data_IF_978007907496
#
_entry.id   IF_978007907496
#
_cell.length_a   1.000
_cell.length_b   1.000
_cell.length_c   1.000
_cell.angle_alpha   90.00
_cell.angle_beta   90.00
_cell.angle_gamma   90.00
#
_symmetry.space_group_name_H-M   'P 1'
#
loop_
_entity.id
_entity.type
_entity.pdbx_description
1 polymer ?
#
# COMPACT_ATOMS: atom_id res chain seq x y z
N UNK A 1 -23.24 19.34 1.90
CA UNK A 1 -22.54 18.08 1.25
C UNK A 1 -23.74 17.75 -0.11
N UNK A 2 -23.46 17.92 -1.12
CA UNK A 2 -24.84 17.61 -2.60
C UNK A 2 -24.83 16.31 -2.46
N UNK A 3 -25.87 15.41 -1.87
CA UNK A 3 -25.91 13.98 -2.23
C UNK A 3 -25.69 13.71 -3.68
N UNK A 4 -24.89 12.76 -4.60
CA UNK A 4 -24.93 12.65 -5.70
C UNK A 4 -25.96 11.24 -5.89
N UNK A 5 -26.61 11.87 -7.13
CA UNK A 5 -27.95 11.44 -7.31
C UNK A 5 -27.00 9.73 -7.96
N UNK A 6 -26.95 8.79 -8.22
CA UNK A 6 -26.73 7.71 -8.92
C UNK A 6 -27.58 7.10 -9.72
N UNK A 7 -27.83 7.46 -11.35
CA UNK A 7 -28.01 7.43 -12.19
C UNK A 7 -29.03 6.05 -12.55
N UNK A 8 -30.15 5.64 -11.89
CA UNK A 8 -31.27 4.95 -12.51
C UNK A 8 -32.29 5.82 -11.77
N UNK A 9 -33.10 6.47 -12.27
CA UNK A 9 -34.25 6.45 -11.52
C UNK A 9 -35.77 5.82 -11.56
N UNK A 10 -34.96 5.00 -10.16
CA UNK A 10 -36.60 3.83 -9.88
C UNK A 10 -37.58 4.81 -9.22
N UNK A 11 -38.88 5.11 -8.78
CA UNK A 11 -39.36 5.59 -8.19
C UNK A 11 -39.89 4.41 -7.46
N UNK A 12 -39.02 4.66 -6.24
CA UNK A 12 -39.34 3.99 -4.91
C UNK A 12 -41.16 3.60 -4.61
N UNK A 13 -41.65 5.13 -4.66
CA UNK A 13 -42.92 4.25 -4.32
C UNK A 13 -44.27 3.57 -5.26
N UNK A 14 -43.46 3.77 -6.42
CA UNK A 14 -44.38 2.99 -7.73
C UNK A 14 -43.68 1.74 -7.52
N UNK A 15 -42.43 1.54 -7.10
CA UNK A 15 -42.00 -0.14 -6.90
C UNK A 15 -42.74 -0.55 -5.46
N UNK A 16 -42.58 -0.17 -4.84
CA UNK A 16 -43.65 -0.59 -3.07
C UNK A 16 -44.84 -0.91 -3.56
N UNK A 17 -45.59 0.44 -4.50
CA UNK A 17 -46.89 0.16 -4.72
C UNK A 17 -47.04 -1.20 -5.97
N UNK A 18 -46.22 -1.78 -6.32
CA UNK A 18 -46.04 -2.83 -7.11
C UNK A 18 -45.84 -4.04 -6.38
N UNK A 19 -45.40 -4.02 -5.57
CA UNK A 19 -45.02 -5.19 -4.71
C UNK A 19 -45.78 -4.99 -3.65
N UNK A 20 -47.15 -4.52 -3.35
CA UNK A 20 -48.20 -4.19 -2.46
C UNK A 20 -47.55 -4.59 -0.59
N UNK A 21 -46.42 -3.68 -0.77
CA UNK A 21 -46.07 -2.48 0.57
C UNK A 21 -46.01 -1.37 0.91
N UNK A 22 -45.71 -1.04 1.67
CA UNK A 22 -45.34 0.17 2.36
C UNK A 22 -44.29 1.11 2.07
N UNK A 23 -43.73 2.51 1.65
CA UNK A 23 -42.73 2.58 0.88
C UNK A 23 -41.50 2.46 2.54
N UNK A 24 -42.29 2.72 3.80
CA UNK A 24 -41.20 2.35 4.76
C UNK A 24 -40.97 0.75 5.00
N UNK A 25 -41.45 -0.40 4.38
CA UNK A 25 -40.96 -1.75 4.87
C UNK A 25 -40.07 -1.76 3.18
N UNK A 26 -40.28 -0.78 2.34
CA UNK A 26 -39.21 -1.04 1.62
C UNK A 26 -37.79 -0.34 1.25
N UNK A 27 -37.81 0.43 2.43
CA UNK A 27 -36.80 1.37 3.33
C UNK A 27 -35.72 0.13 3.95
N UNK A 28 -37.00 -0.22 5.19
CA UNK A 28 -36.29 -0.81 6.23
C UNK A 28 -35.79 -2.34 4.98
N UNK A 29 -36.03 -2.99 4.41
CA UNK A 29 -35.60 -4.28 3.56
C UNK A 29 -34.03 -3.46 3.05
N UNK A 30 -33.91 -2.14 1.92
CA UNK A 30 -33.30 -1.61 1.55
C UNK A 30 -31.91 -1.31 2.76
N UNK A 31 -32.35 -0.85 4.42
CA UNK A 31 -31.20 -0.58 5.17
C UNK A 31 -31.17 -1.87 6.00
N UNK A 32 -31.58 -3.25 5.50
CA UNK A 32 -31.16 -4.62 6.24
C UNK A 32 -31.85 -4.27 7.68
N UNK A 33 -33.19 -4.17 7.60
CA UNK A 33 -33.51 -4.07 8.84
C UNK A 33 -34.07 -5.19 9.33
N UNK A 34 -33.72 -5.37 10.66
CA UNK A 34 -34.27 -6.94 11.24
C UNK A 34 -35.93 -7.05 11.27
N UNK A 35 -36.87 -5.99 11.28
CA UNK A 35 -38.17 -6.06 11.18
C UNK A 35 -38.68 -6.90 10.30
N UNK A 36 -38.18 -6.99 9.01
CA UNK A 36 -38.74 -7.59 7.88
C UNK A 36 -38.72 -9.41 7.81
N UNK A 37 -39.90 -9.39 7.56
CA UNK A 37 -40.37 -10.87 7.05
C UNK A 37 -39.02 -11.56 5.74
N UNK A 38 -38.60 -12.64 6.24
CA UNK A 38 -37.68 -13.52 5.27
C UNK A 38 -38.10 -12.99 3.82
N UNK A 39 -39.16 -13.67 3.47
CA UNK A 39 -40.32 -13.88 2.23
C UNK A 39 -40.46 -12.34 1.44
N UNK A 40 -40.79 -11.57 2.25
CA UNK A 40 -41.09 -10.06 1.75
C UNK A 40 -39.61 -9.35 1.50
N UNK A 41 -38.10 -9.77 2.10
CA UNK A 41 -36.90 -9.41 2.39
C UNK A 41 -36.77 -9.63 0.23
N UNK A 42 -36.65 -11.51 0.01
CA UNK A 42 -36.18 -12.07 -1.18
C UNK A 42 -37.20 -11.68 -2.66
N UNK A 43 -38.68 -11.14 -2.37
CA UNK A 43 -39.61 -10.26 -3.37
C UNK A 43 -38.85 -8.59 -3.09
N UNK A 44 -38.81 -7.95 -1.92
CA UNK A 44 -38.17 -6.69 -2.86
C UNK A 44 -37.11 -6.58 -3.37
N UNK A 45 -35.47 -7.72 -3.21
CA UNK A 45 -34.71 -7.69 -3.66
C UNK A 45 -34.80 -7.93 -4.96
N UNK A 46 -35.45 -9.04 -5.01
CA UNK A 46 -35.46 -9.95 -6.48
C UNK A 46 -36.25 -8.74 -7.47
N UNK A 47 -37.26 -7.43 -7.22
CA UNK A 47 -37.49 -6.82 -8.00
C UNK A 47 -36.59 -5.40 -8.12
N UNK A 48 -35.46 -5.57 -7.06
CA UNK A 48 -34.52 -4.27 -7.15
C UNK A 48 -33.52 -4.78 -8.27
N UNK A 49 -33.07 -5.68 -8.30
CA UNK A 49 -32.28 -6.52 -9.13
C UNK A 49 -32.90 -6.39 -10.70
N UNK A 50 -33.96 -6.80 -10.67
CA UNK A 50 -34.41 -6.55 -12.07
C UNK A 50 -34.88 -5.24 -12.52
N UNK A 51 -34.12 -4.39 -12.11
CA UNK A 51 -34.23 -3.02 -12.16
C UNK A 51 -33.03 -2.45 -12.45
N UNK A 52 -32.09 -3.06 -12.17
CA UNK A 52 -30.98 -2.54 -12.26
C UNK A 52 -30.15 -2.17 -10.72
N UNK A 53 -31.00 -1.85 -9.68
CA UNK A 53 -30.52 -1.65 -8.64
C UNK A 53 -30.08 -2.67 -7.82
N UNK A 54 -29.36 -2.63 -7.82
CA UNK A 54 -28.10 -3.50 -6.70
C UNK A 54 -28.46 -3.27 -5.20
N UNK A 55 -30.02 -3.95 -5.09
CA UNK A 55 -30.32 -3.67 -3.74
C UNK A 55 -29.25 -4.64 -2.93
N UNK A 56 -29.16 -3.57 -1.59
CA UNK A 56 -28.30 -4.73 -0.78
C UNK A 56 -29.06 -5.83 -0.26
N UNK A 57 -28.54 -7.29 -1.05
CA UNK A 57 -28.64 -8.61 -0.71
C UNK A 57 -28.05 -8.94 0.84
N UNK A 58 -28.90 -8.38 1.67
CA UNK A 58 -28.42 -8.72 2.97
C UNK A 58 -28.33 -10.05 3.18
N UNK A 59 -26.78 -10.54 3.71
CA UNK A 59 -26.23 -11.59 4.28
C UNK A 59 -26.48 -13.00 2.89
N UNK A 60 -26.24 -12.83 2.25
CA UNK A 60 -25.45 -13.80 1.23
C UNK A 60 -24.77 -13.05 0.34
N UNK A 61 -23.20 -12.22 0.95
CA UNK A 61 -22.72 -12.45 0.87
C UNK A 61 -21.68 -11.44 -0.33
N UNK A 62 -21.79 -10.47 -0.17
CA UNK A 62 -20.83 -9.52 -1.23
C UNK A 62 -19.57 -9.83 -0.05
N UNK A 63 -18.47 -10.79 -0.35
CA UNK A 63 -17.54 -11.32 0.23
C UNK A 63 -16.17 -10.57 -0.21
N UNK A 64 -15.90 -10.14 0.84
CA UNK A 64 -14.05 -9.75 0.36
C UNK A 64 -12.90 -10.34 1.20
N UNK A 65 -12.50 -11.20 0.79
CA UNK A 65 -11.04 -11.88 1.11
C UNK A 65 -10.00 -11.17 1.31
N UNK A 66 -9.55 -10.69 2.65
CA UNK A 66 -8.26 -10.56 2.39
C UNK A 66 -6.92 -11.52 3.12
N UNK A 67 -5.70 -11.37 2.33
CA UNK A 67 -5.39 -12.68 2.42
C UNK A 67 -3.85 -11.18 2.52
N UNK A 68 -3.57 -11.49 3.98
CA UNK A 68 -2.16 -10.77 4.93
C UNK A 68 -0.86 -11.31 4.17
N UNK A 69 -0.94 -12.17 4.18
CA UNK A 69 0.97 -13.11 3.83
C UNK A 69 1.31 -12.55 4.65
N UNK A 70 2.46 -11.91 4.87
CA UNK A 70 3.80 -11.46 6.07
C UNK A 70 3.36 -10.54 5.92
N UNK A 71 2.55 -9.22 5.55
CA UNK A 71 2.35 -7.86 5.77
C UNK A 71 1.87 -6.88 6.77
N UNK A 72 2.65 -6.46 7.46
CA UNK A 72 1.48 -5.66 8.15
C UNK A 72 1.48 -4.62 8.58
N UNK A 73 1.15 -3.92 6.84
CA UNK A 73 1.02 -2.81 6.47
C UNK A 73 -0.73 -2.84 6.85
N UNK A 74 -1.41 -3.74 6.58
CA UNK A 74 -2.95 -3.86 7.04
C UNK A 74 -3.36 -3.88 8.60
N UNK A 75 -2.69 -4.15 9.13
CA UNK A 75 -2.49 -3.57 10.54
C UNK A 75 -2.72 -1.97 11.00
N UNK A 76 -2.24 -1.42 10.17
CA UNK A 76 -2.80 0.04 10.25
C UNK A 76 -3.49 0.55 9.46
N UNK A 77 -3.99 0.32 8.04
CA UNK A 77 -5.04 0.58 7.39
C UNK A 77 -6.06 -0.61 7.60
N UNK A 78 -6.25 -1.57 8.14
CA UNK A 78 -7.14 -2.70 7.67
C UNK A 78 -8.37 -2.27 8.92
N UNK A 79 -8.40 -1.44 9.58
CA UNK A 79 -9.60 -1.12 10.80
C UNK A 79 -10.56 -0.37 10.25
N UNK A 80 -10.31 0.80 9.15
CA UNK A 80 -10.72 1.68 8.62
C UNK A 80 -11.36 1.34 7.16
N UNK A 81 -10.23 0.50 6.67
CA UNK A 81 -10.80 -0.42 5.47
C UNK A 81 -12.36 -1.13 5.67
N UNK A 82 -12.24 -2.07 6.83
CA UNK A 82 -12.69 -2.93 6.99
C UNK A 82 -13.97 -2.49 7.54
N UNK A 83 -14.37 -1.48 7.86
CA UNK A 83 -15.08 -0.37 8.80
C UNK A 83 -16.03 0.22 7.31
N UNK A 84 -15.25 0.55 6.26
CA UNK A 84 -16.00 1.09 5.37
C UNK A 84 -16.91 0.44 4.42
N UNK A 85 -15.91 -1.13 4.37
CA UNK A 85 -16.31 -2.07 3.34
C UNK A 85 -17.35 -2.30 4.07
N UNK A 86 -17.43 -2.77 5.58
CA UNK A 86 -19.04 -2.95 6.30
C UNK A 86 -19.99 -2.20 5.93
N UNK A 87 -19.54 -1.09 6.08
CA UNK A 87 -20.49 -0.01 5.80
C UNK A 87 -21.66 0.13 4.49
N UNK A 88 -20.87 -0.53 3.44
CA UNK A 88 -20.52 -0.37 2.42
C UNK A 88 -21.46 -2.71 1.97
N UNK A 89 -21.86 -2.68 3.02
CA UNK A 89 -22.18 -4.25 2.84
C UNK A 89 -21.99 -5.25 2.77
N UNK A 90 -20.38 -4.81 2.48
CA UNK A 90 -19.53 -6.63 2.23
C UNK A 90 -19.11 -7.46 3.53
N UNK A 91 -18.85 -8.59 3.58
CA UNK A 91 -18.56 -9.65 4.81
C UNK A 91 -17.07 -9.79 4.36
N UNK A 92 -16.51 -9.58 5.11
CA UNK A 92 -15.09 -9.57 5.38
C UNK A 92 -14.26 -11.27 6.36
N UNK A 93 -13.57 -11.52 5.17
CA UNK A 93 -12.74 -12.55 5.88
C UNK A 93 -11.31 -12.27 5.62
N UNK A 94 -10.67 -12.54 6.69
CA UNK A 94 -8.97 -12.33 7.06
C UNK A 94 -8.55 -13.84 6.56
N UNK A 95 -7.27 -13.93 5.70
CA UNK A 95 -6.58 -15.33 5.14
C UNK A 95 -4.85 -14.79 5.66
N UNK A 96 -4.61 -16.23 5.69
CA UNK A 96 -2.88 -16.12 4.66
C UNK A 96 -2.43 -17.34 4.03
N UNK A 97 -2.55 -17.02 2.82
CA UNK A 97 -2.69 -18.04 1.71
C UNK A 97 -1.32 -19.19 2.07
N UNK A 98 -0.23 -18.58 2.70
CA UNK A 98 0.92 -19.41 3.30
C UNK A 98 1.29 -19.95 4.29
N UNK A 99 0.38 -19.66 4.96
CA UNK A 99 0.00 -20.69 6.05
C UNK A 99 -1.54 -21.71 6.30
N UNK A 100 -2.28 -21.12 5.64
CA UNK A 100 -3.57 -22.01 5.51
C UNK A 100 -3.92 -21.45 3.96
N UNK A 101 -3.42 -22.49 3.23
CA UNK A 101 -3.70 -22.49 1.97
C UNK A 101 -5.54 -23.01 1.62
N UNK A 102 -5.83 -24.07 2.39
CA UNK A 102 -6.80 -24.68 1.96
C UNK A 102 -8.06 -23.47 2.82
N UNK A 103 -7.90 -23.17 3.51
CA UNK A 103 -8.71 -21.93 4.13
C UNK A 103 -9.15 -20.73 3.29
N UNK A 104 -7.71 -20.39 2.83
CA UNK A 104 -8.11 -19.32 1.61
C UNK A 104 -8.79 -19.93 0.75
N UNK A 105 -8.41 -20.40 0.52
CA UNK A 105 -9.11 -21.31 -1.30
C UNK A 105 -10.46 -21.42 -1.27
N UNK A 106 -11.30 -22.02 0.11
CA UNK A 106 -12.18 -22.00 0.83
C UNK A 106 -13.08 -20.84 0.83
N UNK A 107 -12.60 -19.63 1.27
CA UNK A 107 -12.98 -18.67 1.43
C UNK A 107 -12.66 -17.87 -0.27
N UNK A 108 -12.07 -17.84 -0.78
CA UNK A 108 -12.26 -16.98 -2.26
C UNK A 108 -13.59 -17.95 -3.27
N UNK A 109 -13.53 -19.47 -2.81
CA UNK A 109 -14.68 -19.88 -3.93
C UNK A 109 -15.91 -18.75 -3.50
N UNK A 110 -15.83 -18.69 -2.56
CA UNK A 110 -17.36 -17.83 -2.34
C UNK A 110 -17.10 -16.08 -1.55
N UNK A 111 -15.93 -15.78 -2.21
CA UNK A 111 -15.47 -14.33 -2.31
C UNK A 111 -16.26 -14.00 -3.83
N UNK A 112 -16.17 -12.45 -3.96
CA UNK A 112 -16.63 -11.42 -4.89
C UNK A 112 -15.40 -10.85 -5.45
N UNK A 113 -13.99 -10.63 -4.20
CA UNK A 113 -12.90 -9.93 -4.34
C UNK A 113 -12.14 -10.63 -3.41
N UNK A 114 -10.82 -10.53 -3.91
CA UNK A 114 -9.40 -11.22 -3.06
C UNK A 114 -8.90 -10.03 -2.99
N UNK A 115 -8.52 -9.20 -2.18
CA UNK A 115 -7.65 -8.54 -1.87
C UNK A 115 -5.85 -8.96 -1.15
N UNK A 116 -5.09 -9.25 -2.35
CA UNK A 116 -3.55 -9.42 -1.47
C UNK A 116 -2.43 -8.98 -0.97
N UNK A 117 -2.38 -8.74 -0.09
CA UNK A 117 -2.03 -7.51 0.94
C UNK A 117 0.11 -7.76 0.61
N UNK A 118 0.34 -8.84 -0.23
CA UNK A 118 1.77 -9.20 -0.42
C UNK A 118 1.35 -10.17 -1.48
N UNK A 119 2.50 -10.02 -2.04
CA UNK A 119 2.64 -10.55 -3.69
C UNK A 119 1.96 -11.91 -3.61
N UNK A 120 0.79 -12.67 -4.50
CA UNK A 120 0.99 -14.06 -4.48
C UNK A 120 1.55 -14.74 -4.89
N UNK A 121 1.70 -16.29 -4.80
CA UNK A 121 2.72 -16.74 -5.85
C UNK A 121 1.22 -17.28 -6.80
N UNK A 122 1.82 -17.31 -8.21
CA UNK A 122 1.08 -17.24 -9.45
C UNK A 122 0.17 -19.07 -9.16
N UNK A 123 0.76 -20.13 -8.49
CA UNK A 123 0.09 -21.25 -8.08
C UNK A 123 -1.21 -20.94 -7.84
N UNK A 124 -1.33 -20.07 -6.50
CA UNK A 124 -2.64 -19.88 -5.67
C UNK A 124 -3.59 -18.99 -6.09
N UNK A 125 -2.82 -18.06 -6.95
CA UNK A 125 -4.27 -16.94 -8.03
C UNK A 125 -4.77 -18.12 -9.71
N UNK A 126 -3.98 -19.14 -9.63
CA UNK A 126 -4.37 -19.97 -11.18
C UNK A 126 -5.68 -20.99 -10.12
N UNK A 127 -5.08 -21.55 -8.94
CA UNK A 127 -6.03 -22.31 -8.22
C UNK A 127 -7.06 -21.55 -8.06
N UNK A 128 -7.25 -20.24 -7.53
CA UNK A 128 -8.44 -19.95 -6.96
C UNK A 128 -9.16 -19.50 -7.99
N UNK A 129 -8.62 -18.91 -9.38
CA UNK A 129 -9.42 -18.89 -10.63
C UNK A 129 -10.14 -20.18 -11.10
N UNK A 130 -9.68 -21.60 -10.68
CA UNK A 130 -9.94 -22.64 -11.48
C UNK A 130 -11.19 -22.81 -10.63
N UNK A 131 -11.62 -22.56 -9.12
CA UNK A 131 -12.33 -22.80 -8.37
C UNK A 131 -13.49 -21.69 -8.45
N UNK A 132 -13.22 -20.55 -8.86
CA UNK A 132 -13.72 -19.20 -8.51
C UNK A 132 -13.06 -18.29 -10.08
N UNK A 133 -13.88 -18.91 -11.29
CA UNK A 133 -13.37 -17.66 -12.52
C UNK A 133 -13.53 -16.76 -12.48
N UNK A 134 -14.93 -16.28 -11.73
CA UNK A 134 -15.11 -15.12 -11.73
C UNK A 134 -15.09 -13.70 -10.92
N UNK A 135 -13.80 -14.70 -9.90
CA UNK A 135 -13.10 -13.57 -8.55
C UNK A 135 -12.58 -12.72 -9.26
N UNK A 136 -12.63 -11.13 -8.72
CA UNK A 136 -11.93 -10.43 -9.28
C UNK A 136 -10.37 -9.83 -7.64
N UNK A 137 -9.56 -9.86 -8.19
CA UNK A 137 -8.28 -10.26 -7.86
C UNK A 137 -7.63 -8.61 -7.68
N UNK A 138 -7.37 -8.03 -6.37
CA UNK A 138 -6.43 -6.60 -5.89
C UNK A 138 -5.21 -7.53 -5.83
N UNK A 139 -4.13 -7.20 -6.11
CA UNK A 139 -2.33 -7.23 -5.16
C UNK A 139 -2.05 -5.84 -4.96
N UNK A 140 -1.49 -5.55 -3.96
CA UNK A 140 -1.09 -4.67 -2.96
C UNK A 140 0.25 -4.79 -3.24
N UNK A 141 1.20 -3.76 -3.79
CA UNK A 141 2.75 -3.76 -4.10
C UNK A 141 3.27 -4.98 -4.58
N UNK A 142 4.49 -5.12 -5.36
CA UNK A 142 5.38 -6.43 -6.25
C UNK A 142 4.40 -6.55 -7.67
N UNK A 143 4.65 -7.77 -7.97
CA UNK A 143 4.78 -8.15 -9.27
C UNK A 143 3.47 -8.87 -9.50
N UNK A 144 2.50 -9.37 -9.02
CA UNK A 144 1.56 -10.13 -8.89
C UNK A 144 1.25 -10.30 -10.52
N UNK A 145 1.42 -11.96 -11.01
CA UNK A 145 0.93 -11.74 -12.28
C UNK A 145 -0.82 -12.38 -12.37
N UNK A 146 -1.45 -12.71 -13.62
CA UNK A 146 -2.55 -13.06 -13.29
C UNK A 146 -3.36 -12.53 -12.34
N UNK A 147 -3.49 -11.33 -11.70
CA UNK A 147 -4.47 -10.31 -10.93
C UNK A 147 -4.79 -9.46 -11.79
N UNK A 148 -6.47 -8.90 -11.92
CA UNK A 148 -7.53 -8.10 -12.37
C UNK A 148 -6.19 -6.95 -12.48
N UNK A 149 -6.03 -6.12 -10.68
CA UNK A 149 -5.61 -4.75 -10.52
C UNK A 149 -4.04 -5.13 -9.82
N UNK A 150 -3.09 -4.35 -10.16
CA UNK A 150 -1.99 -4.21 -9.28
C UNK A 150 -1.90 -3.15 -9.49
N UNK A 151 -1.74 -2.71 -7.47
CA UNK A 151 -1.98 -1.46 -6.72
C UNK A 151 -0.61 -1.10 -6.40
N UNK A 152 0.35 0.16 -6.36
CA UNK A 152 1.39 0.01 -5.87
C UNK A 152 1.60 1.69 -5.63
N UNK A 153 2.31 1.88 -5.20
CA UNK A 153 3.61 3.20 -5.05
C UNK A 153 3.79 3.85 -6.72
N UNK A 154 4.05 4.65 -6.69
CA UNK A 154 4.94 5.27 -8.22
C UNK A 154 6.28 5.63 -7.55
N UNK A 155 7.22 3.88 -7.59
CA UNK A 155 8.53 3.95 -7.39
C UNK A 155 9.08 4.94 -8.43
N UNK A 156 8.82 5.49 -9.57
CA UNK A 156 9.90 6.15 -10.60
C UNK A 156 10.14 7.54 -10.13
N UNK A 157 8.55 7.93 -9.62
CA UNK A 157 8.71 9.12 -9.42
C UNK A 157 9.37 9.62 -8.35
N UNK A 158 8.95 8.35 -7.47
CA UNK A 158 9.91 8.40 -6.01
C UNK A 158 11.28 8.62 -5.59
N UNK A 159 11.61 7.04 -6.53
CA UNK A 159 13.49 7.34 -6.85
C UNK A 159 13.95 8.97 -7.29
N UNK A 160 12.78 8.87 -8.34
CA UNK A 160 13.86 10.58 -8.55
C UNK A 160 13.43 11.60 -7.26
N UNK A 161 12.48 11.79 -7.09
CA UNK A 161 12.41 12.46 -6.07
C UNK A 161 13.42 12.60 -4.93
N UNK A 162 13.48 11.39 -4.87
CA UNK A 162 14.99 10.77 -3.66
C UNK A 162 16.05 11.63 -4.25
N UNK A 163 16.57 11.24 -5.78
CA UNK A 163 17.64 12.04 -6.20
C UNK A 163 17.63 13.17 -6.39
N UNK A 164 16.72 14.12 -6.31
CA UNK A 164 16.89 15.00 -6.40
C UNK A 164 16.53 15.92 -5.31
N UNK A 165 16.59 15.47 -4.16
CA UNK A 165 16.37 16.07 -2.89
C UNK A 165 17.73 15.91 -2.44
N UNK A 166 18.17 14.89 -2.66
CA UNK A 166 19.41 14.46 -2.27
C UNK A 166 20.90 15.49 -2.59
N UNK A 167 20.68 15.36 -4.41
CA UNK A 167 21.74 16.16 -5.30
C UNK A 167 21.24 17.54 -4.80
N UNK A 168 20.13 18.03 -4.55
CA UNK A 168 19.90 19.91 -4.60
C UNK A 168 20.22 20.01 -3.01
N UNK A 169 20.41 19.50 -2.02
CA UNK A 169 21.61 19.69 -0.41
C UNK A 169 22.43 19.02 -0.81
N UNK A 170 23.36 19.23 -2.16
CA UNK A 170 24.60 19.02 -2.15
C UNK A 170 25.24 17.18 -2.23
N UNK A 171 24.19 16.71 -1.77
CA UNK A 171 25.36 15.02 -1.71
C UNK A 171 25.32 14.43 -3.13
N UNK A 172 26.40 14.93 -3.62
CA UNK A 172 26.75 14.40 -5.13
C UNK A 172 28.10 13.57 -5.52
N UNK A 173 29.05 13.29 -4.11
CA UNK A 173 30.28 12.11 -3.98
C UNK A 173 29.64 11.09 -3.68
N UNK A 174 29.52 11.06 -2.89
CA UNK A 174 29.24 9.59 -2.40
C UNK A 174 28.05 8.69 -1.46
N UNK A 175 26.93 8.53 -1.62
CA UNK A 175 25.65 8.16 -1.26
C UNK A 175 25.84 6.58 -1.07
N UNK A 176 25.03 5.76 0.25
CA UNK A 176 24.59 4.78 0.20
C UNK A 176 23.02 4.65 0.06
N UNK A 177 22.98 3.52 -0.59
CA UNK A 177 21.30 3.35 -0.36
C UNK A 177 20.84 1.92 0.24
N UNK A 178 20.08 1.67 1.02
CA UNK A 178 20.27 0.40 2.22
C UNK A 178 18.28 -0.24 1.53
N UNK A 179 18.30 -1.22 1.77
CA UNK A 179 17.36 -2.35 1.46
C UNK A 179 17.51 -3.46 2.29
N UNK A 180 15.92 -3.99 2.84
CA UNK A 180 16.17 -5.28 3.59
C UNK A 180 15.40 -6.02 2.48
N UNK A 181 15.92 -7.31 1.95
CA UNK A 181 15.59 -7.90 0.81
C UNK A 181 15.57 -7.82 -0.38
N UNK A 182 15.31 -9.07 -1.62
CA UNK A 182 14.87 -8.98 -2.20
C UNK A 182 13.48 -8.40 -2.50
N UNK A 183 12.93 -7.53 -2.23
CA UNK A 183 11.99 -7.00 -2.62
C UNK A 183 11.89 -6.12 -3.51
N UNK A 184 10.56 -6.60 -4.36
CA UNK A 184 10.62 -5.89 -5.82
C UNK A 184 10.42 -4.93 -5.93
N UNK A 185 9.87 -3.77 -5.23
CA UNK A 185 9.62 -2.63 -5.18
C UNK A 185 10.84 -1.76 -4.30
N UNK A 186 11.30 -2.43 -3.80
CA UNK A 186 12.76 -1.96 -3.63
C UNK A 186 13.43 -1.98 -4.55
N UNK A 187 13.75 -2.72 -4.99
CA UNK A 187 15.07 -3.47 -6.53
C UNK A 187 14.27 -2.20 -7.87
N UNK A 188 13.25 -1.92 -7.74
CA UNK A 188 12.74 -0.64 -8.82
C UNK A 188 13.41 0.63 -7.79
N UNK A 189 12.82 0.91 -6.62
CA UNK A 189 13.47 1.99 -5.98
C UNK A 189 14.74 2.52 -6.00
N UNK A 190 15.54 1.69 -5.87
CA UNK A 190 16.86 1.65 -6.20
C UNK A 190 17.07 1.55 -7.80
N UNK A 191 16.75 1.13 -8.31
CA UNK A 191 16.52 1.50 -9.81
C UNK A 191 16.47 2.45 -10.28
N UNK A 192 15.24 3.35 -9.85
CA UNK A 192 15.14 4.54 -10.10
C UNK A 192 16.31 5.70 -9.51
N UNK A 193 16.43 5.81 -8.25
CA UNK A 193 16.54 6.50 -7.64
C UNK A 193 18.21 6.85 -8.38
N UNK A 194 19.12 5.08 -8.55
CA UNK A 194 20.29 5.02 -8.91
C UNK A 194 20.63 5.89 -10.20
N UNK A 195 19.77 5.64 -11.35
CA UNK A 195 19.37 5.58 -12.61
C UNK A 195 19.64 7.36 -12.66
N UNK A 196 18.47 8.43 -12.25
CA UNK A 196 18.50 9.78 -11.76
C UNK A 196 19.49 9.90 -10.98
N UNK A 197 20.21 9.34 -10.13
CA UNK A 197 21.29 10.09 -9.35
C UNK A 197 22.63 10.44 -10.18
N UNK A 198 22.87 9.23 -11.49
CA UNK A 198 23.61 8.71 -12.29
C UNK A 198 23.61 9.92 -13.18
N UNK A 199 22.22 10.37 -13.64
CA UNK A 199 21.72 11.42 -14.62
C UNK A 199 22.60 12.77 -14.34
N UNK A 200 22.28 12.88 -12.50
CA UNK A 200 22.57 14.75 -12.25
C UNK A 200 23.80 14.73 -11.46
N UNK A 201 24.61 13.83 -10.98
CA UNK A 201 25.97 13.50 -10.80
C UNK A 201 26.61 12.06 -11.33
N UNK A 202 27.48 12.45 -12.52
CA UNK A 202 27.66 11.12 -12.84
C UNK A 202 28.46 10.09 -12.23
N UNK A 203 29.11 11.46 -11.61
CA UNK A 203 30.61 10.77 -10.92
C UNK A 203 30.19 10.56 -9.75
N UNK A 204 29.08 10.29 -8.85
CA UNK A 204 28.38 10.44 -7.78
C UNK A 204 28.76 8.71 -7.17
N UNK A 205 29.86 7.96 -6.40
CA UNK A 205 29.25 6.42 -5.93
C UNK A 205 28.44 5.96 -5.46
N UNK A 206 27.51 5.46 -5.37
CA UNK A 206 26.44 4.48 -5.06
C UNK A 206 26.77 3.22 -4.23
N UNK A 207 26.76 2.90 -3.10
CA UNK A 207 27.08 1.93 -2.62
C UNK A 207 25.62 1.28 -1.96
N UNK A 208 25.34 -0.13 -2.59
CA UNK A 208 23.91 -0.45 -2.19
C UNK A 208 24.38 -1.05 -1.34
N UNK A 209 23.56 -1.35 -0.39
CA UNK A 209 23.97 -2.21 1.17
C UNK A 209 22.49 -3.32 1.49
N UNK A 210 22.54 -4.59 1.41
CA UNK A 210 21.73 -5.42 1.02
C UNK A 210 21.57 -5.68 2.67
N UNK A 211 20.73 -6.15 3.35
CA UNK A 211 20.65 -6.93 4.28
C UNK A 211 19.95 -8.23 3.91
N UNK A 212 20.25 -9.67 4.21
CA UNK A 212 20.07 -10.69 4.16
C UNK A 212 19.10 -11.17 5.32
N UNK A 213 18.50 -12.49 4.51
CA UNK A 213 17.18 -12.68 5.62
C UNK A 213 18.18 -13.25 6.84
N UNK A 214 17.85 -13.09 8.23
CA UNK A 214 18.65 -13.43 9.16
C UNK A 214 19.65 -12.80 9.43
N UNK A 215 20.01 -11.85 8.84
CA UNK A 215 20.71 -10.52 8.86
C UNK A 215 20.30 -9.09 9.55
N UNK A 216 20.60 -8.57 10.54
CA UNK A 216 19.88 -7.16 11.22
C UNK A 216 20.70 -6.43 10.52
N UNK A 217 19.58 -5.61 10.08
CA UNK A 217 20.08 -4.16 9.80
C UNK A 217 21.54 -3.76 10.07
N UNK A 218 21.72 -3.50 11.35
CA UNK A 218 22.87 -2.93 12.47
C UNK A 218 24.13 -4.18 11.96
N UNK A 219 23.96 -5.20 11.70
CA UNK A 219 25.05 -5.85 11.46
C UNK A 219 25.57 -5.04 9.86
N UNK A 220 24.86 -5.24 8.71
CA UNK A 220 24.88 -4.61 7.59
C UNK A 220 25.82 -3.39 7.71
N UNK A 221 25.04 -2.40 8.80
CA UNK A 221 25.87 -0.90 8.47
C UNK A 221 27.14 -1.22 9.53
N UNK A 222 27.19 -1.68 10.44
CA UNK A 222 28.53 -2.03 11.27
C UNK A 222 29.54 -2.49 10.45
N UNK A 223 29.36 -3.58 9.29
CA UNK A 223 30.42 -3.90 8.63
C UNK A 223 30.65 -2.89 7.38
N UNK A 224 29.37 -2.56 6.81
CA UNK A 224 29.73 -1.41 5.90
C UNK A 224 30.41 -0.43 6.51
N UNK A 225 30.24 0.27 7.55
CA UNK A 225 30.87 1.72 7.94
C UNK A 225 32.73 1.04 8.66
N UNK A 226 32.34 -0.39 9.07
CA UNK A 226 34.28 -0.92 9.50
C UNK A 226 35.13 -0.98 8.09
N UNK A 227 34.18 -1.54 7.70
CA UNK A 227 35.07 -1.48 5.84
C UNK A 227 36.06 -0.61 5.32
N UNK A 228 34.62 0.48 4.96
CA UNK A 228 34.79 1.60 4.14
C UNK A 228 35.21 2.55 4.64
N UNK A 229 36.67 3.35 4.43
CA UNK A 229 37.33 3.99 5.20
C UNK A 229 36.56 5.58 4.83
N UNK A 230 35.44 5.87 3.97
CA UNK A 230 34.77 7.19 3.42
C UNK A 230 33.48 6.68 3.99
N UNK A 231 33.07 7.55 4.88
CA UNK A 231 31.43 7.63 4.93
C UNK A 231 30.92 8.57 3.78
N UNK A 232 29.93 7.46 3.31
CA UNK A 232 28.70 8.60 2.63
C UNK A 232 28.03 9.36 3.31
N UNK A 233 27.78 10.49 2.78
CA UNK A 233 27.46 12.00 2.71
C UNK A 233 25.68 11.71 3.17
N UNK A 234 25.27 11.12 2.72
CA UNK A 234 23.67 9.98 3.19
C UNK A 234 23.62 9.18 2.47
N UNK A 235 22.25 8.48 3.31
CA UNK A 235 21.79 6.89 3.36
C UNK A 235 20.46 7.35 3.06
N UNK A 236 20.40 6.72 1.76
CA UNK A 236 18.48 6.60 1.18
C UNK A 236 18.45 4.92 1.94
N UNK A 237 17.36 5.20 2.55
CA UNK A 237 16.64 3.93 3.18
C UNK A 237 15.70 3.69 2.25
N UNK A 238 15.20 2.75 1.14
CA UNK A 238 14.16 2.02 0.45
C UNK A 238 13.13 2.08 1.04
N UNK A 239 12.85 1.37 2.87
CA UNK A 239 11.69 1.06 3.04
C UNK A 239 11.93 2.01 4.08
N UNK A 240 11.01 2.10 4.84
CA UNK A 240 10.89 3.37 6.48
C UNK A 240 11.38 2.28 7.36
N UNK A 241 10.94 1.09 7.85
CA UNK A 241 11.66 0.37 9.36
C UNK A 241 12.87 0.24 8.87
N UNK A 242 13.66 0.70 8.14
CA UNK A 242 14.84 0.35 7.86
C UNK A 242 15.51 1.72 8.49
N UNK A 243 15.13 2.75 7.84
CA UNK A 243 15.69 4.41 8.43
C UNK A 243 15.32 4.46 10.16
N UNK A 244 14.40 3.62 10.53
CA UNK A 244 13.65 3.95 11.61
C UNK A 244 14.49 3.06 12.70
N UNK A 245 14.91 2.25 12.38
CA UNK A 245 15.95 0.89 13.09
C UNK A 245 17.66 1.44 13.00
N UNK A 246 18.11 1.86 11.92
CA UNK A 246 19.19 2.77 11.64
C UNK A 246 18.98 3.73 12.81
N UNK A 247 18.26 4.96 12.67
CA UNK A 247 18.37 5.84 14.27
C UNK A 247 17.88 5.37 15.21
N UNK A 248 17.92 4.48 15.75
CA UNK A 248 17.34 3.85 17.11
C UNK A 248 18.84 2.89 17.83
N UNK A 249 19.02 2.20 16.35
CA UNK A 249 20.17 1.17 16.76
C UNK A 249 21.63 0.99 16.43
N UNK A 250 21.65 1.97 15.34
CA UNK A 250 22.88 2.24 14.26
C UNK A 250 23.65 3.75 14.81
N UNK A 251 22.62 4.19 14.59
CA UNK A 251 23.06 5.78 14.71
C UNK A 251 23.82 6.35 15.98
N UNK A 252 23.60 6.00 17.20
CA UNK A 252 23.67 6.13 18.56
C UNK A 252 24.92 5.90 18.65
N UNK A 253 25.53 5.10 18.10
CA UNK A 253 27.09 4.02 18.46
C UNK A 253 28.10 4.57 17.51
N UNK A 254 27.55 5.17 16.67
CA UNK A 254 28.50 6.26 15.56
C UNK A 254 29.22 6.98 15.93
N UNK A 255 30.47 7.59 15.23
CA UNK A 255 31.62 8.85 15.69
C UNK A 255 30.71 9.77 15.44
N UNK A 256 30.84 11.13 16.24
CA UNK A 256 30.20 12.13 16.08
C UNK A 256 30.29 12.84 14.89
N UNK A 257 31.27 12.49 13.69
CA UNK A 257 31.76 13.10 12.26
C UNK A 257 30.97 12.21 11.79
N UNK A 258 30.16 10.68 11.73
CA UNK A 258 29.39 9.74 11.36
C UNK A 258 28.29 10.35 11.64
N UNK A 259 27.47 11.01 12.68
CA UNK A 259 26.23 11.24 13.17
C UNK A 259 25.73 12.29 12.16
N UNK A 260 26.71 13.43 11.25
CA UNK A 260 25.82 13.78 10.44
C UNK A 260 25.47 13.50 9.20
N UNK A 261 25.22 12.16 8.99
CA UNK A 261 25.10 11.37 7.64
C UNK A 261 23.58 11.98 7.73
N UNK A 262 23.31 12.28 6.32
CA UNK A 262 21.83 12.21 6.34
C UNK A 262 20.98 11.51 5.85
N UNK A 263 19.86 11.55 6.01
CA UNK A 263 19.13 10.18 6.33
C UNK A 263 17.76 10.35 5.72
N UNK A 264 17.48 9.81 4.44
CA UNK A 264 16.20 9.75 3.89
C UNK A 264 15.84 8.33 3.57
N UNK A 265 14.22 8.58 3.88
CA UNK A 265 13.49 7.35 4.23
C UNK A 265 12.37 7.33 2.62
N UNK A 266 11.98 6.04 2.41
CA UNK A 266 11.01 6.40 1.60
C UNK A 266 9.63 4.83 2.12
N UNK A 267 8.86 5.30 2.38
CA UNK A 267 7.43 4.31 3.20
C UNK A 267 6.06 4.86 3.34
N UNK A 268 5.09 4.38 4.01
CA UNK A 268 3.94 5.39 4.22
C UNK A 268 4.54 5.68 5.91
N UNK A 269 4.30 7.01 6.03
CA UNK A 269 4.49 7.35 7.70
C UNK A 269 2.86 7.61 7.47
N UNK A 270 2.12 6.94 7.98
CA UNK A 270 0.95 7.38 8.45
C UNK A 270 1.15 8.17 10.08
N UNK A 271 0.28 8.87 10.82
CA UNK A 271 0.55 8.64 12.61
C UNK A 271 0.82 7.52 13.04
N UNK A 272 1.47 6.89 13.07
CA UNK A 272 1.76 5.81 13.99
C UNK A 272 2.08 6.47 15.06
N UNK A 273 1.59 6.16 16.18
CA UNK A 273 1.33 6.46 17.73
C UNK A 273 2.52 7.45 18.22
N UNK A 274 2.29 8.33 18.97
CA UNK A 274 3.19 9.08 19.54
C UNK A 274 4.72 8.47 20.39
N UNK A 275 4.47 7.01 20.39
CA UNK A 275 5.74 6.10 20.59
C UNK A 275 6.60 6.49 19.32
N UNK A 276 6.58 6.98 18.02
CA UNK A 276 7.62 6.83 16.66
C UNK A 276 7.74 8.15 16.95
N UNK A 277 8.42 8.83 17.35
CA UNK A 277 9.04 10.43 17.37
C UNK A 277 9.95 10.46 15.95
N UNK A 278 10.96 9.54 16.47
CA UNK A 278 11.90 9.46 15.68
C UNK A 278 11.70 9.75 13.94
N UNK A 279 10.96 8.99 13.67
CA UNK A 279 10.29 8.73 12.17
C UNK A 279 9.55 10.21 11.86
N UNK A 280 9.37 11.31 12.63
CA UNK A 280 8.51 12.97 12.48
C UNK A 280 9.33 13.45 11.96
N UNK A 281 11.16 13.34 12.25
CA UNK A 281 12.20 14.09 11.98
C UNK A 281 12.70 13.80 10.92
N UNK A 282 12.54 12.46 10.36
CA UNK A 282 13.05 12.22 9.14
C UNK A 282 12.63 12.42 7.57
N UNK A 283 13.49 13.17 6.52
CA UNK A 283 13.04 13.40 5.58
C UNK A 283 12.75 12.25 4.17
N UNK A 284 11.44 12.32 4.10
CA UNK A 284 10.78 10.91 3.16
C UNK A 284 9.92 11.50 2.05
N UNK A 285 10.43 10.38 1.27
CA UNK A 285 9.57 9.77 -0.03
C UNK A 285 8.36 9.20 0.91
N UNK A 286 6.92 10.13 0.27
CA UNK A 286 6.05 9.23 0.84
C UNK A 286 4.88 8.75 0.01
N UNK A 287 4.19 7.94 0.09
CA UNK A 287 2.92 7.82 -0.67
C UNK A 287 1.58 7.37 0.05
N UNK A 288 0.69 8.36 -0.30
CA UNK A 288 -0.95 8.25 0.43
C UNK A 288 -1.39 6.63 0.59
N UNK A 289 -1.21 6.22 1.80
CA UNK A 289 -2.18 5.30 2.54
C UNK A 289 -3.32 5.89 2.16
N UNK A 290 -3.90 6.47 2.65
CA UNK A 290 -5.27 7.34 2.39
C UNK A 290 -5.63 6.95 0.89
N UNK A 291 -5.01 7.16 -0.48
CA UNK A 291 -5.33 6.99 -1.66
C UNK A 291 -5.26 5.83 -1.98
N UNK A 292 -4.41 4.67 -1.32
CA UNK A 292 -4.26 3.46 -1.65
C UNK A 292 -5.76 2.26 -1.07
N UNK A 293 -6.31 3.21 0.27
CA UNK A 293 -7.52 2.88 0.59
C UNK A 293 -8.47 3.13 -0.22
N UNK A 294 -8.77 4.69 -0.48
CA UNK A 294 -9.65 4.71 -1.29
C UNK A 294 -10.25 4.20 -2.77
N UNK A 295 -8.78 3.90 -3.01
CA UNK A 295 -8.56 3.12 -4.33
C UNK A 295 -9.08 1.75 -3.94
N UNK A 296 -8.44 0.70 -3.27
CA UNK A 296 -9.19 -0.46 -2.90
C UNK A 296 -10.61 -0.61 -3.00
N UNK A 297 -11.26 0.55 -2.08
CA UNK A 297 -12.71 0.99 -1.69
C UNK A 297 -13.15 1.04 -2.76
N UNK A 298 -13.11 1.58 -3.96
CA UNK A 298 -13.31 2.26 -4.99
C UNK A 298 -13.60 0.76 -6.06
N UNK A 299 -12.47 0.33 -6.34
CA UNK A 299 -12.25 -0.92 -7.13
C UNK A 299 -13.28 -2.23 -6.12
N UNK A 300 -13.44 -2.09 -4.79
CA UNK A 300 -14.13 -3.63 -4.41
C UNK A 300 -15.72 -2.87 -4.53
N UNK A 301 -15.72 -1.58 -4.82
CA UNK A 301 -17.39 -1.54 -4.47
C UNK A 301 -17.59 -1.52 -6.47
N UNK A 302 -16.72 -0.89 -7.40
CA UNK A 302 -17.36 -0.46 -8.87
C UNK A 302 -16.73 -1.66 -9.60
N UNK A 303 -16.13 -2.96 -9.01
CA UNK A 303 -15.90 -3.84 -10.30
C UNK A 303 -16.65 -4.56 -11.13
N UNK A 304 -17.92 -4.24 -10.80
CA UNK A 304 -18.35 -4.92 -12.32
C UNK A 304 -18.48 -3.68 -13.55
N UNK A 305 -18.07 -2.69 -13.35
CA UNK A 305 -18.31 -1.66 -14.05
C UNK A 305 -16.94 -1.45 -15.05
N UNK A 306 -15.53 -2.43 -14.37
CA UNK A 306 -14.29 -2.54 -15.33
C UNK A 306 -13.74 -3.15 -16.25
N UNK A 307 -14.55 -4.01 -16.19
CA UNK A 307 -14.46 -5.06 -17.45
C UNK A 307 -13.37 -4.93 -18.14
N UNK A 308 -12.28 -5.03 -17.81
CA UNK A 308 -11.40 -5.07 -18.24
C UNK A 308 -10.82 -7.09 -18.75
N UNK A 309 -10.77 -6.88 -19.73
CA UNK A 309 -9.63 -8.34 -20.18
C UNK A 309 -8.24 -8.42 -19.84
N UNK A 310 -7.75 -8.15 -18.92
CA UNK A 310 -6.42 -7.95 -18.46
C UNK A 310 -6.23 -7.34 -17.34
N UNK A 311 -5.38 -7.27 -16.88
CA UNK A 311 -4.35 -6.54 -15.50
C UNK A 311 -4.21 -5.44 -15.71
N UNK A 312 -4.81 -4.49 -15.08
CA UNK A 312 -4.85 -3.29 -14.80
C UNK A 312 -3.81 -2.90 -13.27
N UNK A 313 -2.71 -1.54 -13.73
CA UNK A 313 -2.11 -0.87 -12.88
C UNK A 313 -2.26 0.35 -12.56
N UNK A 314 -2.35 0.23 -11.10
CA UNK A 314 -2.18 2.18 -10.63
C UNK A 314 -1.84 2.03 -9.48
N UNK A 315 -0.97 3.29 -9.80
CA UNK A 315 0.12 3.77 -9.36
C UNK A 315 -0.28 5.01 -8.28
N UNK A 316 -0.25 4.91 -7.07
CA UNK A 316 -0.66 6.15 -5.77
C UNK A 316 1.11 6.90 -6.06
N UNK A 317 0.60 8.34 -6.57
CA UNK A 317 1.70 9.42 -6.33
C UNK A 317 2.36 9.36 -5.13
N UNK A 318 3.82 9.95 -5.23
CA UNK A 318 4.95 10.21 -3.93
C UNK A 318 4.91 11.90 -3.49
N UNK A 319 4.99 12.19 -2.67
CA UNK A 319 5.87 12.92 -1.84
C UNK A 319 6.53 13.36 -1.61
N UNK A 320 7.48 14.08 -1.62
CA UNK A 320 8.60 14.69 -0.58
C UNK A 320 7.84 15.23 0.52
N UNK A 321 8.57 14.61 1.60
CA UNK A 321 8.20 15.93 2.93
C UNK A 321 9.78 15.60 3.65
N UNK A 322 10.57 16.77 3.45
CA UNK A 322 11.68 17.63 4.17
C UNK A 322 11.63 17.78 5.75
N UNK A 323 12.00 16.71 6.41
CA UNK A 323 11.87 17.76 7.93
C UNK A 323 13.16 17.95 8.47
N UNK A 324 14.44 18.03 7.91
CA UNK A 324 15.89 18.44 8.01
C UNK A 324 16.82 17.30 8.48
N UNK A 325 16.42 15.86 8.64
CA UNK A 325 17.65 15.04 8.43
C UNK A 325 18.71 14.98 7.77
N UNK A 326 18.43 15.39 6.21
CA UNK A 326 19.33 15.54 5.62
C UNK A 326 20.15 16.64 5.17
N UNK A 327 21.40 17.07 5.95
CA UNK A 327 21.98 18.49 5.76
C UNK A 327 22.10 18.73 4.56
N UNK A 328 21.96 19.94 4.35
CA UNK A 328 22.37 21.05 3.23
C UNK A 328 23.62 21.42 3.36
N UNK A 329 24.56 20.49 2.68
CA UNK A 329 26.02 20.86 2.48
C UNK A 329 26.96 21.75 1.84
N UNK A 330 25.40 22.25 0.62
CA UNK A 330 26.03 23.90 0.24
C UNK A 330 26.66 25.38 1.00
N UNK A 331 25.88 25.07 2.23
CA UNK A 331 25.41 26.36 3.40
C UNK A 331 27.04 25.79 4.11
N UNK A 332 27.72 24.57 4.27
CA UNK A 332 29.14 24.11 5.15
C UNK A 332 29.94 23.66 3.73
N UNK A 333 30.73 24.34 3.08
CA UNK A 333 31.69 23.33 2.56
C UNK A 333 32.85 22.94 3.02
N UNK A 334 33.26 22.95 3.77
CA UNK A 334 34.28 22.63 4.70
C UNK A 334 33.70 20.85 4.79
N UNK A 335 32.53 20.64 5.24
CA UNK A 335 32.17 19.25 5.24
C UNK A 335 31.98 18.19 4.31
N UNK A 336 31.80 19.34 2.79
CA UNK A 336 31.68 18.72 1.41
C UNK A 336 33.73 18.05 1.27
N UNK A 337 34.62 18.35 1.59
CA UNK A 337 35.41 18.04 1.34
C UNK A 337 35.84 16.78 2.34
N UNK A 338 35.43 16.67 3.40
CA UNK A 338 35.89 15.32 4.97
C UNK A 338 35.65 14.18 4.14
N UNK A 339 34.40 14.39 2.95
CA UNK A 339 34.00 12.96 3.03
C UNK A 339 34.67 12.55 1.66
N UNK A 340 35.67 13.05 0.84
CA UNK A 340 36.85 12.24 0.06
C UNK A 340 38.12 12.78 0.22
N UNK A 341 38.49 12.73 1.73
CA UNK A 341 40.55 11.69 2.37
C UNK A 341 40.01 11.21 2.48
#
# INVERSE_FOLDING_TARGET
MKKKKFATNINLSELAKELGISTMTLYRVMNNEPAVRPSTKKRVIEALNKRGYNAYQGQTGRRVVFDFGNNNYLLYFGAQLMQRLSDNGFSIVLTNHRERRIAFLDAAAEAEVVVFCSEPDESIVAEMRKQNPQIYSISLFGYARNVDVILRSNDALGGAQAAHHLHNLGHRKHIAVHHHWNHPDAERRIFYFTSEMKRLAPDCRIDVLRSLPGRELCQTCQEYFIRNRETPSAIFFVMDFGAQEFCNAVLPFLSDDMKSIGILSYGVYEKISARDMVSANIDRIDFSAEDILRWILYLVINRPMLGCDGSMEMMAETKLYAAGSVPDLRRNPEKSERSGK
#
